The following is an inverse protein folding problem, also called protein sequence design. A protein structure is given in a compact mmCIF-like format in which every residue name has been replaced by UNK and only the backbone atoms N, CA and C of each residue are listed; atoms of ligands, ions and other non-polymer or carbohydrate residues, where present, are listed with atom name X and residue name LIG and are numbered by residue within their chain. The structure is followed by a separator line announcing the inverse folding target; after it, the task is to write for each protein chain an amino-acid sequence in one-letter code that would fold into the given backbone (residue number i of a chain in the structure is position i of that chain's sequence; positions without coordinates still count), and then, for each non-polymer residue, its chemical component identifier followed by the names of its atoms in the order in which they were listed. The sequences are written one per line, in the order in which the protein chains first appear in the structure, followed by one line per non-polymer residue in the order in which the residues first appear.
data_IF_676675612629
#
_entry.id   IF_676675612629
#
_cell.length_a   1.000
_cell.length_b   1.000
_cell.length_c   1.000
_cell.angle_alpha   90.00
_cell.angle_beta   90.00
_cell.angle_gamma   90.00
#
_symmetry.space_group_name_H-M   'P 1'
#
loop_
_entity.id
_entity.type
_entity.pdbx_description
1 polymer ?
#
# COMPACT_ATOMS: atom_id res chain seq x y z
N UNK A 1 36.90 4.18 22.52
CA UNK A 1 35.97 3.33 22.72
C UNK A 1 34.36 3.97 22.75
N UNK A 2 34.14 5.15 22.68
CA UNK A 2 33.02 5.69 21.83
C UNK A 2 33.27 5.30 20.09
N UNK A 3 34.09 5.88 19.80
CA UNK A 3 34.62 6.12 18.53
C UNK A 3 34.43 4.64 17.39
N UNK A 4 34.62 3.87 18.05
CA UNK A 4 34.82 1.89 17.50
C UNK A 4 33.50 1.68 17.86
N UNK A 5 32.19 2.17 18.67
CA UNK A 5 30.92 1.65 18.55
C UNK A 5 30.31 2.37 17.25
N UNK A 6 30.33 3.34 16.71
CA UNK A 6 30.39 4.46 15.83
C UNK A 6 30.70 4.34 14.68
N UNK A 7 31.82 3.57 14.38
CA UNK A 7 32.15 3.25 13.43
C UNK A 7 31.74 1.71 12.92
N UNK A 8 31.46 0.66 13.96
CA UNK A 8 30.74 -0.69 13.64
C UNK A 8 29.20 -0.40 13.06
N UNK A 9 28.55 0.93 13.75
CA UNK A 9 27.01 1.04 13.54
C UNK A 9 27.09 1.45 11.93
N UNK A 10 28.04 2.46 11.69
CA UNK A 10 28.03 2.73 10.17
C UNK A 10 28.04 1.62 8.79
N UNK A 11 29.24 0.76 9.35
CA UNK A 11 29.19 -0.12 8.82
C UNK A 11 27.29 -0.98 8.40
N UNK A 12 26.71 -1.41 9.91
CA UNK A 12 25.39 -2.00 9.77
C UNK A 12 24.22 -1.64 8.67
N UNK A 13 24.87 0.25 8.96
CA UNK A 13 23.82 1.08 8.05
C UNK A 13 24.36 0.93 6.93
N UNK A 14 25.85 1.00 6.80
CA UNK A 14 25.36 1.06 5.18
C UNK A 14 25.21 -0.21 4.61
N UNK A 15 25.99 -1.61 4.58
CA UNK A 15 25.26 -3.05 4.02
C UNK A 15 24.51 -3.52 4.78
N UNK A 16 23.33 -3.54 5.27
CA UNK A 16 22.15 -3.89 5.80
C UNK A 16 21.08 -3.93 5.41
N UNK A 17 20.71 -4.80 4.86
CA UNK A 17 19.52 -4.70 3.51
C UNK A 17 17.98 -4.71 4.15
N UNK A 18 18.00 -4.99 5.43
CA UNK A 18 17.09 -4.90 6.09
C UNK A 18 17.11 -4.64 7.92
N UNK A 19 16.42 -3.79 8.51
CA UNK A 19 16.39 -3.90 10.01
C UNK A 19 15.09 -3.97 10.84
N UNK A 20 15.17 -4.89 12.14
CA UNK A 20 14.74 -5.12 13.45
C UNK A 20 15.16 -4.20 14.21
N UNK A 21 14.06 -3.15 14.73
CA UNK A 21 14.04 -2.25 15.59
C UNK A 21 13.67 -2.34 16.74
N UNK A 22 14.06 -2.77 17.84
CA UNK A 22 14.00 -3.30 19.18
C UNK A 22 13.78 -2.64 20.16
N UNK A 23 12.59 -2.50 21.13
CA UNK A 23 12.36 -1.82 22.40
C UNK A 23 11.75 -2.87 23.74
N UNK A 24 12.57 -2.25 24.69
CA UNK A 24 11.63 -3.36 25.69
C UNK A 24 10.03 -2.88 26.16
N UNK A 25 9.54 -3.50 26.52
CA UNK A 25 8.15 -3.13 26.68
C UNK A 25 8.35 -2.72 28.40
N UNK A 26 9.24 -2.73 28.77
CA UNK A 26 9.24 -2.45 30.32
C UNK A 26 9.81 -1.10 30.42
N UNK A 27 10.34 -0.20 29.08
CA UNK A 27 11.06 0.36 29.38
C UNK A 27 10.97 1.66 28.19
N UNK A 28 10.29 2.70 28.80
CA UNK A 28 10.17 3.88 27.21
C UNK A 28 11.01 4.57 27.22
N UNK A 29 12.18 4.71 27.44
CA UNK A 29 13.49 5.44 26.67
C UNK A 29 13.68 4.48 25.45
N UNK A 30 14.09 3.48 25.41
CA UNK A 30 14.04 2.38 24.35
C UNK A 30 13.17 2.23 23.39
N UNK A 31 11.76 3.13 23.69
CA UNK A 31 10.44 2.83 22.68
C UNK A 31 10.85 4.86 22.09
N UNK A 32 11.16 5.35 22.88
CA UNK A 32 11.68 6.95 22.25
C UNK A 32 12.69 6.54 21.01
N UNK A 33 13.88 6.11 21.16
CA UNK A 33 14.95 6.11 20.43
C UNK A 33 14.41 5.67 18.61
N UNK A 34 13.43 4.86 19.16
CA UNK A 34 13.40 4.01 17.43
C UNK A 34 13.08 4.97 16.57
N UNK A 35 12.68 6.22 16.48
CA UNK A 35 11.87 6.76 15.79
C UNK A 35 13.83 7.92 15.73
N UNK A 36 14.74 8.05 16.53
CA UNK A 36 16.26 8.02 15.93
C UNK A 36 16.91 7.73 15.29
N UNK A 37 16.76 6.10 15.57
CA UNK A 37 17.02 5.14 14.72
C UNK A 37 16.96 5.18 13.44
N UNK A 38 15.22 4.95 13.29
CA UNK A 38 15.05 4.78 11.50
C UNK A 38 15.12 6.22 11.09
N UNK A 39 15.44 6.91 11.80
CA UNK A 39 15.92 8.91 10.69
C UNK A 39 17.02 8.37 10.38
N UNK A 40 18.34 7.74 11.31
CA UNK A 40 19.59 7.86 10.73
C UNK A 40 19.74 6.92 9.55
N UNK A 41 19.33 5.49 9.98
CA UNK A 41 19.34 4.58 8.76
C UNK A 41 18.66 5.29 7.72
N UNK A 42 17.73 5.86 7.48
CA UNK A 42 17.17 6.65 6.27
C UNK A 42 18.09 7.55 5.83
N UNK A 43 18.73 8.32 6.64
CA UNK A 43 19.60 8.91 6.23
C UNK A 43 21.15 8.07 6.07
N UNK A 44 21.56 7.77 6.43
CA UNK A 44 22.87 6.99 5.74
C UNK A 44 22.45 6.24 4.64
N UNK A 45 21.48 5.41 4.06
CA UNK A 45 20.93 4.76 3.30
C UNK A 45 20.34 5.80 1.90
N UNK A 46 20.04 6.68 2.24
CA UNK A 46 19.88 7.95 1.24
C UNK A 46 18.70 7.57 0.75
N UNK A 47 17.60 6.91 1.51
CA UNK A 47 16.92 6.68 0.83
C UNK A 47 14.91 6.99 1.89
N UNK A 48 14.10 7.06 0.81
CA UNK A 48 12.47 7.94 1.62
C UNK A 48 12.02 6.35 2.66
N UNK A 49 12.41 5.15 1.78
CA UNK A 49 12.06 3.69 2.82
C UNK A 49 13.42 2.89 2.90
N UNK A 50 13.30 2.08 3.79
CA UNK A 50 14.42 1.02 4.42
C UNK A 50 12.91 0.24 4.61
N UNK A 51 13.23 -1.24 4.34
CA UNK A 51 12.84 -2.40 4.91
C UNK A 51 12.90 -2.93 6.56
N UNK A 52 12.19 -2.56 7.55
CA UNK A 52 12.00 -3.25 9.05
C UNK A 52 10.87 -3.41 9.36
N UNK A 53 11.35 -3.41 10.81
CA UNK A 53 10.11 -4.05 11.73
C UNK A 53 10.09 -3.57 12.80
N UNK A 54 9.37 -2.99 13.50
CA UNK A 54 8.94 -2.45 14.60
C UNK A 54 8.96 -4.00 16.00
N UNK A 55 9.62 -4.11 16.85
CA UNK A 55 9.60 -5.20 17.62
C UNK A 55 9.42 -5.11 19.14
N UNK A 56 8.08 -5.39 19.90
CA UNK A 56 8.24 -4.72 21.13
C UNK A 56 8.91 -6.26 21.75
N UNK A 57 9.90 -5.98 22.68
CA UNK A 57 10.32 -6.92 23.20
C UNK A 57 10.00 -7.07 24.81
N UNK A 58 10.25 -8.29 25.04
CA UNK A 58 9.39 -8.57 26.41
C UNK A 58 8.44 -8.69 26.58
N UNK A 59 7.29 -9.01 26.05
CA UNK A 59 6.30 -8.91 26.23
C UNK A 59 5.77 -10.14 26.72
N UNK A 60 6.38 -11.22 27.31
CA UNK A 60 6.14 -12.16 28.60
C UNK A 60 6.21 -11.17 30.03
N UNK A 61 6.91 -10.24 29.91
CA UNK A 61 6.87 -8.61 31.28
C UNK A 61 5.52 -8.11 31.44
N UNK A 62 3.86 -8.48 31.47
CA UNK A 62 2.57 -7.92 31.21
C UNK A 62 3.08 -6.70 32.49
N UNK A 63 3.10 -7.35 33.60
CA UNK A 63 2.73 -6.79 34.71
C UNK A 63 3.27 -5.90 34.67
N UNK A 64 4.63 -5.76 33.93
CA UNK A 64 5.87 -4.18 34.08
C UNK A 64 5.57 -3.62 32.66
N UNK A 65 4.21 -3.66 31.90
CA UNK A 65 4.47 -2.85 30.86
C UNK A 65 4.53 -1.50 31.30
N UNK A 66 4.55 -0.95 30.45
CA UNK A 66 5.26 0.92 30.40
C UNK A 66 4.59 1.47 29.30
N UNK A 67 4.92 0.65 27.98
CA UNK A 67 4.42 1.17 26.35
C UNK A 67 3.16 0.32 26.30
N UNK A 68 2.11 0.90 26.11
CA UNK A 68 0.75 0.45 25.45
C UNK A 68 0.59 -0.13 23.94
N UNK A 69 0.18 -1.15 23.70
CA UNK A 69 -0.07 -1.67 22.37
C UNK A 69 -0.31 -0.84 21.02
N UNK A 70 -1.45 0.33 21.69
CA UNK A 70 -1.71 1.23 20.60
C UNK A 70 -0.82 1.87 20.35
N UNK A 71 0.20 2.67 21.69
CA UNK A 71 1.45 3.20 20.96
C UNK A 71 2.36 2.34 20.16
N UNK A 72 2.56 1.35 20.64
CA UNK A 72 3.60 0.55 19.67
C UNK A 72 3.05 0.48 18.09
N UNK A 73 2.04 0.32 17.95
CA UNK A 73 1.34 -0.04 16.59
C UNK A 73 1.17 1.59 15.91
N UNK A 74 1.17 2.95 16.50
CA UNK A 74 1.08 4.27 16.07
C UNK A 74 2.43 4.40 15.70
N UNK A 75 3.11 4.25 16.74
CA UNK A 75 5.00 4.84 16.43
C UNK A 75 5.15 3.54 15.13
N UNK A 76 4.70 1.96 14.83
CA UNK A 76 5.08 1.54 13.68
C UNK A 76 4.69 2.09 12.36
N UNK A 77 3.06 2.57 12.61
CA UNK A 77 2.41 3.14 11.56
C UNK A 77 3.33 4.68 10.60
N UNK A 78 3.78 5.40 12.00
CA UNK A 78 4.50 6.19 11.58
C UNK A 78 5.75 5.80 10.74
N UNK A 79 6.15 4.95 10.86
CA UNK A 79 7.56 4.75 10.29
C UNK A 79 7.18 3.75 8.97
N UNK A 80 5.78 3.36 8.46
CA UNK A 80 5.29 2.27 7.65
C UNK A 80 5.91 1.24 7.85
N UNK A 81 5.76 0.47 9.20
CA UNK A 81 6.37 -0.75 9.08
C UNK A 81 5.14 -1.47 10.20
N UNK A 82 5.59 -2.95 9.95
CA UNK A 82 4.70 -4.05 10.69
C UNK A 82 5.51 -3.51 12.15
N UNK A 83 4.49 -3.89 13.24
CA UNK A 83 4.43 -4.03 14.57
C UNK A 83 4.42 -5.97 15.16
N UNK A 84 5.02 -5.99 15.91
CA UNK A 84 5.04 -7.57 16.71
C UNK A 84 5.60 -7.29 18.04
N UNK A 85 4.73 -8.00 18.80
CA UNK A 85 4.83 -7.80 20.07
C UNK A 85 5.84 -9.62 20.20
N UNK A 86 7.34 -9.20 20.77
CA UNK A 86 7.56 -10.66 20.92
C UNK A 86 8.42 -10.73 22.14
N UNK A 87 8.60 -12.24 22.78
CA UNK A 87 9.67 -12.78 23.84
C UNK A 87 10.90 -13.39 23.33
N UNK A 88 11.64 -13.05 23.74
CA UNK A 88 13.06 -13.83 23.15
C UNK A 88 13.60 -14.59 24.21
N UNK A 89 13.18 -14.56 25.84
CA UNK A 89 13.07 -15.46 26.71
C UNK A 89 12.40 -16.72 26.48
N UNK A 90 10.88 -16.16 26.27
CA UNK A 90 9.60 -17.49 25.98
C UNK A 90 9.80 -18.14 24.50
N UNK A 91 10.67 -17.52 23.49
CA UNK A 91 10.93 -17.64 22.67
C UNK A 91 9.31 -16.87 21.65
N UNK A 92 8.64 -16.26 21.89
CA UNK A 92 7.21 -15.78 21.27
C UNK A 92 7.62 -14.70 20.39
N UNK A 93 7.12 -15.11 18.89
CA UNK A 93 7.20 -14.35 18.09
C UNK A 93 8.43 -14.03 17.17
N UNK A 94 9.55 -14.55 17.94
CA UNK A 94 11.03 -14.11 17.37
C UNK A 94 11.00 -14.82 15.67
N UNK A 95 10.74 -16.15 15.50
CA UNK A 95 10.84 -16.25 14.22
C UNK A 95 9.51 -15.75 12.80
N UNK A 96 8.81 -15.05 13.48
CA UNK A 96 7.62 -14.34 12.96
C UNK A 96 8.50 -13.11 12.44
N UNK A 97 9.03 -12.36 13.41
CA UNK A 97 9.48 -11.10 13.46
C UNK A 97 10.63 -11.26 12.01
N UNK A 98 11.46 -12.14 12.16
CA UNK A 98 12.55 -12.11 10.98
C UNK A 98 11.68 -12.80 10.27
N UNK A 99 11.03 -13.74 9.61
CA UNK A 99 10.27 -14.25 8.17
C UNK A 99 9.93 -13.24 8.18
N UNK A 100 9.20 -11.91 8.49
CA UNK A 100 8.72 -10.64 8.24
C UNK A 100 9.65 -9.86 7.40
N UNK A 101 10.53 -9.74 8.01
CA UNK A 101 11.53 -8.58 7.66
C UNK A 101 12.47 -9.21 6.32
N UNK A 102 12.43 -10.48 6.33
CA UNK A 102 13.06 -11.20 5.20
C UNK A 102 11.86 -10.91 4.18
N UNK A 103 10.51 -10.84 4.21
CA UNK A 103 10.06 -10.63 2.87
C UNK A 103 9.60 -9.22 2.73
N UNK A 104 9.94 -8.55 3.43
CA UNK A 104 10.20 -7.27 3.24
C UNK A 104 10.99 -6.84 2.22
N UNK A 105 12.20 -7.42 3.26
CA UNK A 105 13.93 -6.83 2.17
C UNK A 105 13.70 -7.93 0.70
N UNK A 106 13.40 -8.78 0.59
CA UNK A 106 12.87 -9.39 -0.73
C UNK A 106 11.78 -8.80 -1.81
N UNK A 107 10.86 -8.16 -1.14
CA UNK A 107 9.84 -7.39 -2.04
C UNK A 107 10.76 -6.13 -2.52
N UNK A 108 11.73 -5.19 -1.74
CA UNK A 108 12.11 -4.08 -1.43
C UNK A 108 13.44 -4.78 -3.14
N UNK A 109 14.03 -5.48 -2.79
CA UNK A 109 14.90 -5.73 -3.55
C UNK A 109 14.47 -5.96 -5.15
N UNK A 110 12.93 -6.87 -5.24
CA UNK A 110 12.32 -7.25 -6.53
C UNK A 110 12.01 -5.27 -7.08
N UNK A 111 11.53 -5.11 -5.98
CA UNK A 111 10.92 -3.05 -6.52
C UNK A 111 12.33 -2.22 -7.32
N UNK A 112 13.30 -2.48 -6.69
CA UNK A 112 14.44 -2.02 -7.07
C UNK A 112 15.11 -2.08 -8.58
N UNK A 113 15.44 -3.55 -8.79
CA UNK A 113 15.32 -4.40 -9.76
C UNK A 113 14.32 -3.90 -11.14
N UNK A 114 13.34 -4.37 -10.80
CA UNK A 114 12.37 -3.73 -11.28
C UNK A 114 12.50 -2.54 -12.17
N UNK A 115 12.56 -1.50 -11.05
CA UNK A 115 12.27 0.26 -11.62
C UNK A 115 13.61 0.18 -12.37
N UNK A 116 14.79 -0.13 -11.90
CA UNK A 116 16.32 -0.14 -12.86
C UNK A 116 15.83 -0.66 -13.82
N UNK A 117 15.01 -1.73 -14.27
CA UNK A 117 14.99 -2.28 -15.99
C UNK A 117 13.87 -1.21 -16.91
N UNK A 118 13.01 -0.76 -16.11
CA UNK A 118 12.00 0.45 -16.58
C UNK A 118 12.84 1.28 -16.94
N UNK A 119 14.01 1.79 -16.46
CA UNK A 119 14.88 2.97 -16.59
C UNK A 119 15.54 2.38 -17.51
N UNK A 120 16.03 1.30 -18.40
CA UNK A 120 16.93 0.98 -19.03
C UNK A 120 16.19 0.75 -20.45
N UNK A 121 15.05 0.57 -20.20
CA UNK A 121 13.88 0.43 -21.58
C UNK A 121 13.24 1.67 -21.38
N UNK A 122 13.73 2.86 -21.96
CA UNK A 122 13.26 4.12 -22.67
C UNK A 122 11.78 4.42 -23.06
N UNK A 123 11.30 5.22 -23.67
CA UNK A 123 9.55 5.12 -23.92
C UNK A 123 9.95 4.56 -24.98
N UNK A 124 9.27 3.52 -25.50
CA UNK A 124 8.86 2.51 -26.29
C UNK A 124 7.84 3.56 -26.85
N UNK A 125 8.25 4.03 -28.54
CA UNK A 125 7.24 5.08 -29.50
C UNK A 125 6.84 3.55 -30.12
N UNK A 126 5.30 3.30 -29.38
CA UNK A 126 4.60 2.05 -30.01
C UNK A 126 4.93 2.72 -31.20
N UNK A 127 4.90 1.49 -32.21
CA UNK A 127 4.54 1.05 -33.59
C UNK A 127 2.95 1.83 -34.14
N UNK A 128 3.04 2.81 -35.01
CA UNK A 128 1.84 2.93 -35.37
C UNK A 128 0.83 2.12 -35.19
N UNK A 129 0.17 1.98 -34.56
CA UNK A 129 -1.20 0.87 -34.87
C UNK A 129 -1.92 1.38 -36.48
N UNK A 130 -2.04 -0.41 -36.76
CA UNK A 130 -2.26 -0.06 -38.28
C UNK A 130 -3.81 0.79 -38.01
N UNK A 131 -4.36 1.40 -39.17
CA UNK A 131 -5.23 1.64 -39.14
C UNK A 131 -6.56 0.59 -38.60
N UNK A 132 -7.68 0.90 -37.66
CA UNK A 132 -8.91 0.18 -37.63
C UNK A 132 -9.53 -0.28 -38.75
N UNK A 133 -9.84 -1.16 -38.98
CA UNK A 133 -10.95 -1.23 -40.08
C UNK A 133 -12.27 -0.45 -39.77
N UNK A 134 -12.20 0.39 -40.58
CA UNK A 134 -13.91 1.28 -40.22
C UNK A 134 -14.77 0.39 -40.44
N UNK A 135 -15.84 -0.16 -39.43
CA UNK A 135 -16.82 -0.78 -39.78
C UNK A 135 -17.60 0.03 -40.43
N UNK A 136 -18.10 -1.21 -42.15
CA UNK A 136 -18.48 -0.29 -42.99
C UNK A 136 -20.36 -0.83 -42.35
N UNK A 137 -21.08 0.29 -42.25
CA UNK A 137 -22.49 0.70 -41.63
C UNK A 137 -23.32 -0.32 -42.29
N UNK A 138 -23.72 -1.57 -42.82
CA UNK A 138 -24.82 -2.39 -43.44
C UNK A 138 -25.24 -1.09 -42.79
N UNK A 139 -26.32 -0.71 -44.06
CA UNK A 139 -27.35 0.01 -44.40
C UNK A 139 -28.89 -0.94 -44.49
N UNK A 140 -29.22 -1.07 -43.50
CA UNK A 140 -30.52 -2.01 -43.48
C UNK A 140 -31.22 -1.39 -44.49
N UNK A 141 -32.17 -2.19 -45.48
CA UNK A 141 -33.21 -1.62 -46.43
C UNK A 141 -34.56 -1.75 -45.67
N UNK A 142 -34.78 -1.28 -44.37
CA UNK A 142 -36.37 -1.58 -43.78
C UNK A 142 -36.84 -0.12 -43.67
N UNK A 143 -36.80 1.32 -44.85
CA UNK A 143 -37.94 1.87 -44.97
C UNK A 143 -38.83 1.90 -46.24
N UNK A 144 -39.55 0.70 -46.52
CA UNK A 144 -40.37 0.50 -47.37
C UNK A 144 -41.58 0.05 -46.50
N UNK A 145 -42.33 0.53 -46.20
CA UNK A 145 -43.59 0.58 -45.70
C UNK A 145 -44.31 1.48 -44.54
N UNK A 146 -45.46 2.37 -45.22
CA UNK A 146 -46.19 2.80 -43.93
C UNK A 146 -46.00 4.64 -43.58
N UNK A 147 -46.23 5.31 -44.84
CA UNK A 147 -46.24 6.70 -44.92
C UNK A 147 -47.28 6.71 -45.91
N UNK A 148 -48.40 6.39 -45.47
CA UNK A 148 -49.68 6.93 -46.23
C UNK A 148 -50.83 7.52 -45.47
N UNK A 149 -51.14 8.06 -44.96
CA UNK A 149 -52.26 9.00 -44.31
C UNK A 149 -52.13 10.33 -43.40
N UNK A 150 -52.21 10.92 -44.01
CA UNK A 150 -53.01 12.32 -43.33
C UNK A 150 -54.38 12.82 -44.63
N UNK A 151 -55.28 12.45 -43.42
CA UNK A 151 -56.23 13.60 -43.64
C UNK A 151 -57.53 13.55 -43.49
N UNK A 152 -58.55 14.58 -42.39
CA UNK A 152 -59.69 14.81 -41.81
C UNK A 152 -60.02 14.34 -40.76
N UNK A 153 -60.16 14.95 -39.89
CA UNK A 153 -61.41 14.76 -39.15
C UNK A 153 -62.17 15.08 -38.03
N UNK A 154 -62.08 15.73 -37.43
CA UNK A 154 -63.22 16.24 -36.18
C UNK A 154 -62.91 15.72 -34.86
N UNK A 155 -63.33 16.53 -33.94
CA UNK A 155 -64.27 16.59 -32.45
C UNK A 155 -63.86 15.57 -31.37
N UNK A 156 -63.92 15.42 -30.33
CA UNK A 156 -64.23 16.36 -29.02
C UNK A 156 -64.29 15.64 -27.87
N UNK A 157 -64.30 15.99 -26.73
CA UNK A 157 -64.44 15.88 -25.61
C UNK A 157 -63.53 14.79 -24.92
N UNK A 158 -63.48 15.16 -23.09
CA UNK A 158 -63.52 14.15 -21.97
C UNK A 158 -61.93 14.05 -21.98
N UNK A 159 -61.29 15.05 -20.76
CA UNK A 159 -60.97 15.02 -20.04
C UNK A 159 -60.41 13.77 -18.73
N UNK A 160 -60.13 13.85 -17.62
CA UNK A 160 -58.78 13.95 -17.53
C UNK A 160 -58.48 12.20 -16.28
N UNK A 161 -57.17 12.45 -15.50
CA UNK A 161 -56.87 11.56 -14.59
C UNK A 161 -55.63 11.02 -14.41
N UNK A 162 -54.46 11.38 -13.77
CA UNK A 162 -54.35 11.01 -12.28
C UNK A 162 -54.34 9.75 -11.90
N UNK A 163 -53.32 8.82 -11.54
CA UNK A 163 -52.01 9.42 -10.57
C UNK A 163 -51.26 8.21 -10.18
N UNK A 164 -50.10 9.10 -9.92
CA UNK A 164 -49.28 8.06 -8.95
C UNK A 164 -50.16 7.11 -8.09
N UNK A 165 -48.93 5.96 -7.89
CA UNK A 165 -48.79 5.16 -6.42
C UNK A 165 -47.67 4.52 -6.34
N UNK A 166 -46.66 5.22 -5.39
CA UNK A 166 -45.69 4.98 -4.56
C UNK A 166 -46.67 3.51 -3.88
N UNK A 167 -45.77 2.66 -3.36
CA UNK A 167 -45.81 1.70 -2.31
C UNK A 167 -45.33 0.01 -2.66
N UNK A 168 -44.60 -0.54 -1.86
CA UNK A 168 -43.99 -0.09 -0.54
C UNK A 168 -42.40 -1.36 -0.79
#
# INVERSE_FOLDING_TARGET
MAEEYAAMADQWYTFGSGFLLVYSLTDRSSFEEIQNFHREILRVKDRDYVPCVIICNKCDLQKYRSIGQLEGRELARSVHAPFIECSAAERVNVDVAFNELVKLVRKDERRISLAAQKLLEGPFLSPPQPPRPKKIKQINEKDKSSHNRRQRGKNSDDVPFCNDCTVM
#
